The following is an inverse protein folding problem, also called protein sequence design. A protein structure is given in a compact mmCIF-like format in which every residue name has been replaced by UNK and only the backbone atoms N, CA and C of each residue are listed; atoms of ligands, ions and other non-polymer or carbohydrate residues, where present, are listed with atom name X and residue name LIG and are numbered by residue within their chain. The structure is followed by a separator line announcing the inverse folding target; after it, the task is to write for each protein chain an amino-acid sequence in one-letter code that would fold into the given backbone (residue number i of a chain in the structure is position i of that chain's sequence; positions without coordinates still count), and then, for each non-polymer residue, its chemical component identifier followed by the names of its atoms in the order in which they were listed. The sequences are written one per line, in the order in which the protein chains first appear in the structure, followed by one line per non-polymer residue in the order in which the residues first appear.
data_IF_312517014186
#
_entry.id   IF_312517014186
#
_cell.length_a   1.000
_cell.length_b   1.000
_cell.length_c   1.000
_cell.angle_alpha   90.00
_cell.angle_beta   90.00
_cell.angle_gamma   90.00
#
_symmetry.space_group_name_H-M   'P 1'
#
loop_
_entity.id
_entity.type
_entity.pdbx_description
1 polymer ?
#
# COMPACT_ATOMS: atom_id res chain seq x y z
N UNK A 1 -17.61 -13.64 -58.05
CA UNK A 1 -16.94 -14.80 -56.65
C UNK A 1 -15.53 -14.79 -56.09
N UNK A 2 -14.47 -14.02 -56.79
CA UNK A 2 -12.85 -14.05 -56.10
C UNK A 2 -13.00 -12.27 -55.63
N UNK A 3 -13.82 -11.62 -56.25
CA UNK A 3 -13.53 -10.54 -55.34
C UNK A 3 -13.96 -10.67 -53.40
N UNK A 4 -15.16 -11.48 -53.23
CA UNK A 4 -15.44 -11.64 -51.79
C UNK A 4 -14.39 -12.34 -50.99
N UNK A 5 -14.13 -13.61 -51.99
CA UNK A 5 -12.47 -14.20 -51.21
C UNK A 5 -11.30 -13.72 -50.87
N UNK A 6 -10.97 -12.13 -51.18
CA UNK A 6 -10.25 -11.27 -51.08
C UNK A 6 -10.71 -10.52 -50.36
N UNK A 7 -11.77 -9.93 -50.22
CA UNK A 7 -12.29 -9.00 -49.02
C UNK A 7 -12.49 -10.03 -47.49
N UNK A 8 -13.00 -11.21 -47.88
CA UNK A 8 -12.95 -12.12 -46.60
C UNK A 8 -11.40 -12.28 -46.16
N UNK A 9 -10.42 -12.65 -46.90
CA UNK A 9 -9.17 -12.81 -46.81
C UNK A 9 -8.10 -11.72 -46.12
N UNK A 10 -8.76 -10.11 -46.24
CA UNK A 10 -8.58 -9.03 -45.66
C UNK A 10 -8.69 -8.89 -44.44
N UNK A 11 -9.96 -9.12 -44.12
CA UNK A 11 -11.09 -9.11 -42.77
C UNK A 11 -10.29 -10.18 -41.95
N UNK A 12 -9.98 -11.57 -42.21
CA UNK A 12 -9.41 -12.39 -41.55
C UNK A 12 -7.81 -11.66 -41.14
N UNK A 13 -6.72 -10.89 -41.67
CA UNK A 13 -5.52 -10.46 -41.53
C UNK A 13 -6.23 -9.26 -40.51
N UNK A 14 -6.92 -8.69 -40.43
CA UNK A 14 -7.20 -7.33 -39.99
C UNK A 14 -7.20 -7.55 -38.00
N UNK A 15 -8.36 -9.23 -38.36
CA UNK A 15 -8.67 -9.83 -36.58
C UNK A 15 -7.51 -10.24 -36.17
N UNK A 16 -6.27 -10.90 -36.82
CA UNK A 16 -5.57 -11.58 -36.55
C UNK A 16 -4.73 -10.01 -35.91
N UNK A 17 -4.28 -9.43 -36.62
CA UNK A 17 -3.64 -8.01 -35.83
C UNK A 17 -4.29 -7.76 -35.00
N UNK A 18 -5.92 -7.55 -34.59
CA UNK A 18 -5.95 -6.88 -33.14
C UNK A 18 -6.38 -7.59 -32.16
N UNK A 19 -5.90 -9.32 -31.99
CA UNK A 19 -5.41 -10.20 -30.89
C UNK A 19 -3.76 -9.58 -30.13
N UNK A 20 -3.24 -9.15 -30.59
CA UNK A 20 -1.49 -8.80 -30.45
C UNK A 20 -1.15 -7.68 -29.49
N UNK A 21 -2.51 -6.92 -29.01
CA UNK A 21 -2.77 -5.87 -28.54
C UNK A 21 -2.28 -6.07 -26.83
N UNK A 22 -2.54 -7.17 -26.53
CA UNK A 22 -3.18 -7.72 -24.85
C UNK A 22 -2.32 -8.85 -24.18
N UNK A 23 -0.90 -7.93 -23.58
CA UNK A 23 -0.10 -8.56 -23.24
C UNK A 23 0.98 -7.80 -22.40
N UNK A 24 1.19 -6.86 -22.88
CA UNK A 24 2.52 -6.12 -22.19
C UNK A 24 2.08 -5.21 -21.07
N UNK A 25 1.57 -5.80 -20.54
CA UNK A 25 1.44 -5.37 -19.06
C UNK A 25 1.52 -6.34 -18.04
N UNK A 26 2.66 -6.76 -17.41
CA UNK A 26 2.70 -7.38 -16.06
C UNK A 26 2.91 -6.27 -15.33
N UNK A 27 1.80 -6.63 -14.27
CA UNK A 27 1.93 -5.82 -12.74
C UNK A 27 3.36 -6.02 -12.43
N UNK A 28 4.20 -5.66 -12.30
CA UNK A 28 5.00 -5.30 -11.23
C UNK A 28 4.89 -4.49 -10.24
N UNK A 29 4.03 -4.93 -9.48
CA UNK A 29 3.56 -4.21 -8.52
C UNK A 29 4.69 -5.08 -7.50
N UNK A 30 5.12 -4.14 -6.62
CA UNK A 30 6.71 -3.94 -5.94
C UNK A 30 6.94 -5.14 -4.92
N UNK A 31 7.60 -6.33 -5.17
CA UNK A 31 7.79 -7.47 -5.54
C UNK A 31 8.99 -7.43 -3.98
N UNK A 32 8.00 -7.94 -2.61
CA UNK A 32 8.99 -8.35 -1.47
C UNK A 32 9.78 -9.40 -1.89
N UNK A 33 11.14 -9.02 -1.87
CA UNK A 33 12.38 -10.39 -2.15
C UNK A 33 11.78 -11.37 -1.39
N UNK A 34 11.94 -12.56 -2.16
CA UNK A 34 11.92 -13.84 -1.56
C UNK A 34 12.09 -14.29 -0.35
N UNK A 35 13.43 -13.79 -0.21
CA UNK A 35 14.31 -13.84 1.32
C UNK A 35 13.42 -13.38 2.49
N UNK A 36 12.65 -11.95 2.10
CA UNK A 36 11.74 -11.96 3.47
C UNK A 36 10.56 -12.64 4.01
N UNK A 37 10.39 -13.05 5.25
CA UNK A 37 9.27 -14.09 5.45
C UNK A 37 8.79 -13.62 6.79
N UNK A 38 9.68 -12.97 7.76
CA UNK A 38 9.18 -12.41 9.09
C UNK A 38 8.53 -10.78 9.23
N UNK A 39 8.12 -10.31 9.95
CA UNK A 39 7.14 -8.87 10.01
C UNK A 39 7.19 -8.79 11.31
N UNK A 40 7.56 -7.59 11.93
CA UNK A 40 7.28 -7.11 13.04
C UNK A 40 7.16 -5.76 12.84
N UNK A 41 5.45 -5.88 13.44
CA UNK A 41 4.31 -4.46 13.51
C UNK A 41 4.61 -3.98 15.13
N UNK A 42 5.43 -2.70 15.48
CA UNK A 42 4.85 -2.13 16.55
C UNK A 42 3.97 -1.14 16.71
N UNK A 43 3.86 -1.15 18.12
CA UNK A 43 2.21 -0.27 18.15
C UNK A 43 2.42 1.54 18.17
N UNK A 44 1.61 1.92 17.41
CA UNK A 44 1.34 3.37 16.87
C UNK A 44 1.15 4.14 18.22
N UNK A 45 2.15 4.43 18.42
CA UNK A 45 2.34 5.50 19.42
C UNK A 45 2.03 6.91 18.74
N UNK A 46 0.88 7.53 19.71
CA UNK A 46 0.82 9.06 18.89
C UNK A 46 1.77 9.77 20.12
N UNK A 47 2.46 11.01 19.57
CA UNK A 47 2.86 11.75 20.10
C UNK A 47 2.28 13.77 19.65
N UNK A 48 1.53 13.48 18.73
CA UNK A 48 0.60 14.74 17.86
C UNK A 48 0.29 15.61 19.58
N UNK A 49 0.41 17.01 18.88
CA UNK A 49 -0.07 17.92 20.10
C UNK A 49 -1.60 17.52 20.73
N UNK A 50 -2.36 17.23 19.76
CA UNK A 50 -3.74 16.61 20.56
C UNK A 50 -3.74 15.24 20.31
N UNK A 51 -4.73 14.81 21.34
CA UNK A 51 -4.11 13.14 21.43
C UNK A 51 -5.68 12.90 21.75
N UNK A 52 -5.83 12.01 20.27
CA UNK A 52 -6.58 11.24 20.63
C UNK A 52 -6.21 9.46 21.08
N UNK A 53 -6.88 9.26 22.09
CA UNK A 53 -6.47 7.96 22.14
C UNK A 53 -6.71 6.84 21.57
N UNK A 54 -7.98 6.94 20.72
CA UNK A 54 -8.61 5.37 20.04
C UNK A 54 -7.87 5.59 18.49
N UNK A 55 -7.50 6.81 18.24
CA UNK A 55 -6.85 6.88 17.00
C UNK A 55 -5.49 5.67 16.56
N UNK A 56 -5.18 5.77 17.75
CA UNK A 56 -3.50 4.69 17.60
C UNK A 56 -3.79 3.45 17.61
N UNK A 57 -4.64 2.53 18.49
CA UNK A 57 -5.78 1.29 18.00
C UNK A 57 -5.92 1.13 16.70
N UNK A 58 -6.83 2.16 16.53
CA UNK A 58 -7.30 1.84 15.18
C UNK A 58 -6.30 2.02 14.16
N UNK A 59 -5.42 3.14 13.95
CA UNK A 59 -4.20 2.90 12.58
C UNK A 59 -3.80 1.88 12.99
N UNK A 60 -3.24 1.43 14.29
CA UNK A 60 -2.36 -0.23 14.24
C UNK A 60 -3.17 -0.89 13.45
N UNK A 61 -4.79 -1.34 13.82
CA UNK A 61 -4.93 -2.50 13.17
C UNK A 61 -5.75 -2.56 11.71
N UNK A 62 -5.78 -1.32 11.58
CA UNK A 62 -6.38 -1.01 9.99
C UNK A 62 -4.69 -1.57 9.36
N UNK A 63 -3.46 -1.19 9.90
CA UNK A 63 -1.96 -1.36 9.54
C UNK A 63 -1.79 -3.15 9.40
N UNK A 64 -2.32 -3.79 10.28
CA UNK A 64 -2.08 -5.41 10.50
C UNK A 64 -3.15 -5.83 9.85
N UNK A 65 -4.07 -5.30 9.22
CA UNK A 65 -5.30 -5.85 8.52
C UNK A 65 -4.55 -5.50 6.81
N UNK A 66 -3.86 -4.20 6.44
CA UNK A 66 -2.98 -4.16 5.40
C UNK A 66 -2.12 -5.01 5.14
N UNK A 67 -1.02 -4.90 6.37
CA UNK A 67 0.11 -6.18 5.99
C UNK A 67 -0.50 -7.19 5.67
N UNK A 68 -1.12 -8.13 6.90
CA UNK A 68 -1.58 -9.57 6.28
C UNK A 68 -2.39 -9.56 4.86
N UNK A 69 -3.06 -8.62 4.36
CA UNK A 69 -4.09 -8.78 3.37
C UNK A 69 -3.23 -8.33 1.96
N UNK A 70 -2.09 -7.86 2.21
CA UNK A 70 -1.55 -7.21 0.69
C UNK A 70 0.32 -7.87 0.78
N UNK A 71 0.52 -8.70 1.61
CA UNK A 71 1.64 -9.36 1.55
C UNK A 71 1.87 -11.18 2.19
N UNK A 72 2.32 -12.00 2.02
CA UNK A 72 2.87 -12.81 2.44
C UNK A 72 3.74 -13.15 3.63
N UNK A 73 3.80 -12.07 4.42
CA UNK A 73 4.63 -11.89 5.33
C UNK A 73 3.85 -12.42 6.51
N UNK A 74 4.65 -13.34 7.52
CA UNK A 74 4.42 -13.57 8.71
C UNK A 74 4.63 -13.15 9.90
N UNK A 75 3.75 -12.42 10.71
CA UNK A 75 3.61 -11.15 11.88
C UNK A 75 3.74 -12.13 12.99
N UNK A 76 5.34 -11.75 13.63
CA UNK A 76 6.02 -12.44 14.54
C UNK A 76 6.69 -10.92 15.96
N UNK A 77 6.47 -11.21 16.92
CA UNK A 77 6.58 -9.58 17.65
C UNK A 77 8.40 -9.41 18.46
N UNK A 78 9.30 -10.50 17.61
CA UNK A 78 10.60 -10.90 17.94
C UNK A 78 11.36 -9.44 16.91
N UNK A 79 12.25 -8.99 17.63
CA UNK A 79 13.05 -8.01 16.96
C UNK A 79 14.08 -8.49 15.94
N UNK A 80 14.05 -9.44 15.70
CA UNK A 80 14.82 -10.51 15.11
C UNK A 80 13.94 -10.46 13.68
N UNK A 81 12.44 -10.31 13.80
CA UNK A 81 12.27 -10.25 12.08
C UNK A 81 13.40 -9.60 11.02
N UNK A 82 12.83 -10.24 9.53
CA UNK A 82 13.19 -9.43 8.62
C UNK A 82 12.87 -8.26 8.48
N UNK A 83 12.12 -8.09 8.61
CA UNK A 83 11.21 -6.26 8.82
C UNK A 83 11.10 -6.10 10.13
N UNK A 84 11.26 -4.90 10.46
CA UNK A 84 10.56 -4.15 11.52
C UNK A 84 10.00 -2.96 11.54
N UNK A 85 9.33 -2.66 11.92
CA UNK A 85 8.57 -1.39 11.80
C UNK A 85 8.07 -0.98 12.82
N UNK A 86 8.49 0.70 12.92
CA UNK A 86 8.10 0.85 14.11
C UNK A 86 7.09 2.45 13.56
N UNK A 87 6.53 2.95 13.95
CA UNK A 87 5.86 4.28 13.70
C UNK A 87 5.23 5.03 15.32
N UNK A 88 5.04 6.30 14.39
CA UNK A 88 5.02 7.68 15.44
C UNK A 88 4.02 8.79 14.59
N UNK A 89 2.48 8.80 15.25
CA UNK A 89 1.73 9.56 14.69
C UNK A 89 2.51 11.02 15.51
N UNK A 90 2.57 12.09 14.47
CA UNK A 90 3.50 13.48 14.45
C UNK A 90 2.35 14.11 15.07
N UNK A 91 1.18 14.61 13.72
CA UNK A 91 1.01 15.31 13.42
C UNK A 91 -0.86 14.65 13.81
N UNK A 92 -2.15 15.80 14.61
CA UNK A 92 -3.88 15.64 14.40
C UNK A 92 -4.48 17.16 14.84
N UNK A 93 -4.98 17.14 13.48
CA UNK A 93 -5.46 18.85 13.50
C UNK A 93 -6.62 18.44 12.57
N UNK A 94 -7.48 19.60 13.50
CA UNK A 94 -8.91 19.61 13.04
C UNK A 94 -9.13 21.00 12.39
N UNK A 95 -9.71 20.90 11.38
CA UNK A 95 -10.07 22.53 10.52
C UNK A 95 -11.63 22.50 10.08
N UNK A 96 -11.77 23.49 10.52
CA UNK A 96 -13.41 23.67 10.03
C UNK A 96 -13.29 23.80 8.39
N UNK A 97 -13.91 23.40 7.40
CA UNK A 97 -14.16 23.69 5.87
C UNK A 97 -15.96 24.40 5.89
N UNK A 98 -15.61 25.19 5.84
CA UNK A 98 -16.89 25.97 5.69
C UNK A 98 -17.88 26.72 6.37
N UNK A 99 -18.34 27.95 5.60
CA UNK A 99 -19.35 28.45 5.87
C UNK A 99 -20.87 28.70 5.40
N UNK A 100 -21.21 28.05 5.72
CA UNK A 100 -22.90 27.94 5.05
C UNK A 100 -23.84 28.87 5.37
N UNK A 101 -24.28 29.40 4.94
CA UNK A 101 -25.15 31.09 4.55
C UNK A 101 -26.58 30.42 4.78
N UNK A 102 -26.77 29.49 5.17
CA UNK A 102 -28.14 28.48 5.76
C UNK A 102 -27.87 27.18 6.81
N UNK A 103 -27.45 27.63 8.13
CA UNK A 103 -27.47 27.37 9.09
C UNK A 103 -27.49 25.75 9.34
N UNK A 104 -26.83 25.10 8.75
CA UNK A 104 -26.44 23.59 8.86
C UNK A 104 -25.32 23.18 8.14
N UNK A 105 -24.32 22.21 8.61
CA UNK A 105 -23.05 21.35 8.70
C UNK A 105 -21.87 22.27 8.08
N UNK A 106 -21.53 22.73 9.01
CA UNK A 106 -19.64 23.02 9.05
C UNK A 106 -19.06 21.57 9.17
N UNK A 107 -18.21 21.50 7.88
CA UNK A 107 -17.58 19.84 7.15
C UNK A 107 -16.21 20.39 8.76
N UNK A 108 -15.54 19.03 9.25
CA UNK A 108 -14.45 19.15 9.71
C UNK A 108 -13.31 18.26 8.67
N UNK A 109 -12.32 19.06 8.48
CA UNK A 109 -11.22 18.38 8.02
C UNK A 109 -10.29 17.84 8.69
N UNK A 110 -10.46 16.38 9.42
CA UNK A 110 -9.21 15.46 9.68
C UNK A 110 -7.94 15.65 9.20
N UNK A 111 -6.72 16.17 9.70
CA UNK A 111 -5.07 15.76 8.91
C UNK A 111 -4.54 14.87 9.85
N UNK A 112 -4.28 13.83 9.79
CA UNK A 112 -3.03 12.93 10.26
C UNK A 112 -2.09 12.80 9.82
N UNK A 113 -0.45 13.17 10.23
CA UNK A 113 0.66 13.18 9.69
C UNK A 113 0.89 11.90 10.99
N UNK A 114 1.93 10.76 9.94
CA UNK A 114 2.45 9.89 10.48
C UNK A 114 3.23 9.51 10.27
N UNK A 115 4.57 9.01 10.87
CA UNK A 115 5.94 8.56 10.69
C UNK A 115 6.56 7.41 10.78
N UNK A 116 6.83 6.45 10.01
CA UNK A 116 7.42 5.31 9.44
C UNK A 116 8.79 5.05 9.66
N UNK A 117 9.39 3.92 10.31
CA UNK A 117 10.35 3.76 10.31
C UNK A 117 10.91 2.05 10.03
N UNK A 118 11.18 1.78 8.55
CA UNK A 118 11.49 0.32 8.31
C UNK A 118 12.65 -0.21 8.22
N UNK A 119 12.98 -0.95 9.46
CA UNK A 119 14.74 -1.89 9.78
C UNK A 119 14.48 -3.30 8.80
N UNK A 120 15.08 -3.20 8.01
CA UNK A 120 15.73 -4.20 7.54
C UNK A 120 17.30 -5.29 7.85
N UNK A 121 16.30 -6.13 9.11
CA UNK A 121 18.13 -6.82 9.41
C UNK A 121 18.36 -8.28 8.57
N UNK A 122 17.37 -8.39 7.10
CA UNK A 122 18.45 -8.91 6.27
C UNK A 122 19.67 -8.61 5.66
N UNK A 123 19.85 -7.44 5.58
CA UNK A 123 21.06 -6.65 5.05
C UNK A 123 22.37 -7.15 6.02
N UNK A 124 21.81 -7.18 7.73
CA UNK A 124 22.83 -7.52 8.72
C UNK A 124 23.60 -9.11 8.74
N UNK A 125 22.28 -9.90 7.89
CA UNK A 125 22.88 -10.96 8.12
C UNK A 125 24.16 -11.58 7.12
N UNK A 126 23.84 -10.46 6.13
CA UNK A 126 24.85 -10.97 4.57
C UNK A 126 26.59 -10.13 4.79
N UNK A 127 26.45 -9.57 5.86
CA UNK A 127 27.60 -8.74 5.99
C UNK A 127 28.38 -9.48 7.45
N UNK A 128 28.02 -10.59 7.52
CA UNK A 128 28.89 -11.55 9.05
C UNK A 128 29.73 -12.84 8.39
N UNK A 129 29.36 -12.72 7.15
CA UNK A 129 30.19 -14.09 6.46
C UNK A 129 31.39 -13.49 5.49
N UNK A 130 32.28 -12.78 5.64
CA UNK A 130 33.36 -12.22 5.34
C UNK A 130 34.28 -12.36 6.11
#
# INVERSE_FOLDING_TARGET
MRVQARALWLLFICFVFSISSCGIYTFNDVSIPPEVKTIRIGFIENKAHYINPSLSAQLTDAFVKKVASQTKLTRIDDLNADYVINSVIRQYDVTTSGVSASNQASLNRLTVGLHMTLIDNTKKKRTNTT
#
